data_IF_927477213629
#
_entry.id   IF_927477213629
#
_cell.length_a   1.000
_cell.length_b   1.000
_cell.length_c   1.000
_cell.angle_alpha   90.00
_cell.angle_beta   90.00
_cell.angle_gamma   90.00
#
_symmetry.space_group_name_H-M   'P 1'
#
loop_
_entity.id
_entity.type
_entity.pdbx_description
1 polymer ?
#
# COMPACT_ATOMS: atom_id res chain seq x y z
N UNK A 1 -55.21 -36.23 31.71
CA UNK A 1 -55.67 -35.97 30.18
C UNK A 1 -54.64 -34.36 30.33
N UNK A 2 -53.53 -34.47 29.89
CA UNK A 2 -53.17 -35.39 28.69
C UNK A 2 -53.82 -34.82 27.42
N UNK A 3 -53.19 -33.39 26.77
CA UNK A 3 -53.17 -33.51 25.13
C UNK A 3 -52.75 -31.98 24.89
N UNK A 4 -50.83 -31.41 24.52
CA UNK A 4 -50.38 -32.00 23.45
C UNK A 4 -51.26 -31.22 22.33
N UNK A 5 -50.97 -29.86 22.02
CA UNK A 5 -50.71 -29.43 20.38
C UNK A 5 -49.93 -28.90 20.17
N UNK A 6 -48.91 -29.30 19.50
CA UNK A 6 -47.73 -28.83 18.66
C UNK A 6 -48.46 -27.89 17.39
N UNK A 7 -47.84 -26.62 17.43
CA UNK A 7 -47.99 -25.94 15.81
C UNK A 7 -46.69 -25.17 15.69
N UNK A 8 -46.30 -25.18 14.38
CA UNK A 8 -44.04 -25.21 14.15
C UNK A 8 -44.26 -23.79 13.93
N UNK A 9 -42.80 -23.59 14.47
CA UNK A 9 -42.28 -22.08 13.86
C UNK A 9 -41.35 -22.16 12.32
N UNK A 10 -42.62 -21.84 11.53
CA UNK A 10 -42.65 -21.89 9.89
C UNK A 10 -40.74 -20.87 9.95
N UNK A 11 -39.72 -21.95 9.59
CA UNK A 11 -38.59 -21.50 8.98
C UNK A 11 -38.52 -21.51 7.55
N UNK A 12 -38.23 -19.83 7.26
CA UNK A 12 -38.44 -19.60 6.26
C UNK A 12 -36.70 -19.12 5.83
N UNK A 13 -36.41 -20.44 4.34
CA UNK A 13 -35.37 -21.03 3.94
C UNK A 13 -35.24 -19.71 3.16
N UNK A 14 -34.28 -18.78 3.85
CA UNK A 14 -33.63 -17.82 2.70
C UNK A 14 -32.95 -17.76 2.52
N UNK A 15 -33.06 -18.83 0.83
CA UNK A 15 -31.54 -19.41 -0.10
C UNK A 15 -31.23 -17.69 -0.51
N UNK A 16 -30.27 -17.60 -0.21
CA UNK A 16 -29.06 -16.41 -0.48
C UNK A 16 -28.91 -16.52 -2.23
N UNK A 17 -29.88 -15.62 -2.84
CA UNK A 17 -29.69 -15.77 -4.33
C UNK A 17 -28.40 -14.97 -4.64
N UNK A 18 -27.55 -15.83 -6.02
CA UNK A 18 -26.43 -15.14 -6.09
C UNK A 18 -26.00 -13.82 -6.72
N UNK A 19 -27.10 -12.94 -6.92
CA UNK A 19 -27.08 -11.29 -6.39
C UNK A 19 -26.78 -10.75 -5.36
N UNK A 20 -26.71 -11.68 -4.23
CA UNK A 20 -25.92 -10.66 -3.14
C UNK A 20 -25.02 -10.63 -3.24
N UNK A 21 -23.95 -11.76 -3.69
CA UNK A 21 -22.21 -11.68 -3.52
C UNK A 21 -22.45 -10.47 -4.88
N UNK A 22 -22.51 -10.61 -5.84
CA UNK A 22 -22.61 -9.17 -6.92
C UNK A 22 -22.29 -7.92 -6.17
N UNK A 23 -23.79 -8.09 -5.09
CA UNK A 23 -24.29 -6.74 -4.52
C UNK A 23 -22.94 -5.99 -3.30
N UNK A 24 -22.62 -7.24 -2.81
CA UNK A 24 -21.68 -7.24 -1.51
C UNK A 24 -20.27 -6.71 -2.13
N UNK A 25 -19.86 -7.24 -3.79
CA UNK A 25 -18.90 -6.83 -4.30
C UNK A 25 -18.60 -5.46 -4.79
N UNK A 26 -20.10 -4.74 -5.19
CA UNK A 26 -20.53 -3.40 -5.06
C UNK A 26 -20.48 -3.10 -4.11
N UNK A 27 -20.31 -2.86 -2.91
CA UNK A 27 -21.07 -2.21 -1.44
C UNK A 27 -18.78 -2.31 -0.40
N UNK A 28 -17.94 -2.36 -1.26
CA UNK A 28 -16.73 -2.08 -0.43
C UNK A 28 -16.49 -0.59 -0.88
N UNK A 29 -16.16 0.40 0.24
CA UNK A 29 -16.05 1.89 0.30
C UNK A 29 -14.77 2.19 -0.68
N UNK A 30 -13.68 1.10 -0.33
CA UNK A 30 -12.56 1.32 -1.44
C UNK A 30 -12.60 0.43 -2.33
N UNK A 31 -12.89 0.10 -3.55
CA UNK A 31 -12.66 -1.01 -4.62
C UNK A 31 -11.72 -0.85 -4.92
N UNK A 32 -11.09 -2.36 -5.30
CA UNK A 32 -9.91 -3.06 -6.06
C UNK A 32 -9.60 -2.75 -7.87
N UNK A 33 -8.84 -2.08 -7.71
CA UNK A 33 -8.14 -2.02 -9.11
C UNK A 33 -7.43 -3.18 -9.70
N UNK A 34 -7.99 -3.72 -11.08
CA UNK A 34 -7.32 -5.11 -11.50
C UNK A 34 -6.24 -4.02 -12.67
N UNK A 35 -5.82 -2.96 -12.88
CA UNK A 35 -4.86 -2.34 -13.35
C UNK A 35 -4.45 -1.89 -12.52
N UNK A 36 -2.87 -1.41 -12.87
CA UNK A 36 -2.01 -0.15 -12.32
C UNK A 36 -2.42 1.07 -12.39
N UNK A 37 -3.20 1.81 -11.43
CA UNK A 37 -3.81 2.92 -11.68
C UNK A 37 -5.07 3.39 -12.57
N UNK A 38 -5.59 2.04 -12.70
CA UNK A 38 -6.77 1.85 -13.43
C UNK A 38 -8.33 1.71 -12.55
N UNK A 39 -8.96 2.13 -12.62
CA UNK A 39 -10.59 2.43 -11.45
C UNK A 39 -11.39 1.89 -13.18
N UNK A 40 -11.52 0.38 -12.65
CA UNK A 40 -13.22 -0.04 -14.30
C UNK A 40 -14.25 0.47 -13.38
N UNK A 41 -14.66 1.87 -13.79
CA UNK A 41 -15.55 2.46 -13.89
C UNK A 41 -16.81 1.91 -14.75
N UNK A 42 -17.78 1.42 -14.65
CA UNK A 42 -19.41 1.20 -14.86
C UNK A 42 -19.69 2.61 -15.76
N UNK A 43 -20.24 2.41 -17.28
CA UNK A 43 -20.38 3.29 -17.99
C UNK A 43 -21.40 4.59 -17.50
N UNK A 44 -22.14 4.28 -16.54
CA UNK A 44 -23.05 5.27 -15.94
C UNK A 44 -22.80 5.48 -14.39
N UNK A 45 -20.97 5.58 -13.87
CA UNK A 45 -20.67 5.79 -12.72
C UNK A 45 -20.10 7.24 -12.69
N UNK A 46 -20.54 8.40 -12.05
CA UNK A 46 -20.76 9.58 -11.71
C UNK A 46 -19.02 9.67 -11.51
N UNK A 47 -18.40 11.15 -12.17
CA UNK A 47 -17.70 11.32 -11.71
C UNK A 47 -17.17 11.90 -10.72
N UNK A 48 -16.60 11.00 -9.44
CA UNK A 48 -16.50 11.66 -8.25
C UNK A 48 -15.61 12.84 -7.99
N UNK A 49 -15.32 13.57 -7.34
CA UNK A 49 -14.18 14.46 -7.06
C UNK A 49 -13.22 14.34 -6.72
N UNK A 50 -13.07 12.76 -5.78
CA UNK A 50 -12.35 12.04 -5.21
C UNK A 50 -12.46 10.44 -4.90
N UNK A 51 -11.59 10.42 -5.90
CA UNK A 51 -12.07 8.32 -5.93
C UNK A 51 -10.82 7.81 -5.46
N UNK A 52 -11.18 7.04 -4.23
CA UNK A 52 -10.10 5.93 -3.67
C UNK A 52 -10.12 4.68 -4.49
N UNK A 53 -9.02 4.20 -4.32
CA UNK A 53 -9.42 2.64 -4.81
C UNK A 53 -7.36 2.11 -3.93
N UNK A 54 -7.87 0.51 -4.16
CA UNK A 54 -6.48 0.04 -3.51
C UNK A 54 -5.98 -0.82 -4.57
N UNK A 55 -5.02 -1.16 -4.88
CA UNK A 55 -3.82 -1.45 -5.96
C UNK A 55 -2.68 -2.69 -5.25
N UNK A 56 -2.85 -4.15 -5.95
CA UNK A 56 -2.19 -4.74 -5.34
C UNK A 56 -1.47 -5.57 -6.17
N UNK A 57 0.01 -5.78 -6.21
CA UNK A 57 0.80 -7.22 -7.27
C UNK A 57 1.14 -7.72 -6.44
N UNK A 58 0.80 -9.18 -6.52
CA UNK A 58 1.75 -10.22 -5.76
C UNK A 58 2.94 -11.36 -6.70
N UNK A 59 3.30 -10.00 -7.67
CA UNK A 59 4.30 -10.76 -8.57
C UNK A 59 5.71 -10.13 -8.25
N UNK A 60 6.97 -11.09 -8.40
CA UNK A 60 8.12 -10.80 -7.66
C UNK A 60 8.53 -10.23 -8.56
N UNK A 61 8.24 -9.65 -9.97
CA UNK A 61 8.45 -8.56 -11.11
C UNK A 61 7.33 -8.33 -11.69
N UNK A 62 6.85 -6.71 -11.99
CA UNK A 62 6.13 -6.63 -12.62
C UNK A 62 6.34 -5.18 -13.52
N UNK A 63 5.56 -4.61 -14.42
CA UNK A 63 5.93 -3.39 -15.49
C UNK A 63 5.04 -3.07 -15.80
N UNK A 64 4.11 -1.68 -15.80
CA UNK A 64 3.48 -0.99 -15.65
C UNK A 64 3.04 0.52 -16.03
N UNK A 65 2.36 0.87 -17.50
CA UNK A 65 2.24 1.81 -17.82
C UNK A 65 0.85 2.71 -17.77
N UNK A 66 0.88 4.02 -17.31
CA UNK A 66 -0.51 4.48 -17.05
C UNK A 66 -0.07 6.03 -17.44
N UNK A 67 -1.27 6.79 -18.15
CA UNK A 67 -1.84 7.91 -17.88
C UNK A 67 -2.44 8.98 -17.37
N UNK A 68 -1.65 9.88 -16.30
CA UNK A 68 -2.87 10.64 -15.58
C UNK A 68 -3.67 11.15 -16.36
N UNK A 69 -5.73 10.93 -16.06
CA UNK A 69 -6.23 11.58 -16.73
C UNK A 69 -6.39 13.21 -16.94
N UNK A 70 -6.40 14.33 -17.79
CA UNK A 70 -6.69 15.43 -17.68
C UNK A 70 -7.16 16.57 -17.25
N UNK A 71 -7.83 16.13 -16.53
CA UNK A 71 -9.34 16.43 -15.04
C UNK A 71 -8.52 16.26 -13.74
N UNK A 72 -7.73 15.21 -13.51
CA UNK A 72 -7.34 15.39 -12.11
C UNK A 72 -5.93 14.70 -11.84
N UNK A 73 -5.31 15.03 -10.71
CA UNK A 73 -3.99 14.33 -10.04
C UNK A 73 -4.21 13.07 -9.51
N UNK A 74 -3.08 12.58 -9.56
CA UNK A 74 -2.99 10.61 -8.83
C UNK A 74 -2.40 10.82 -7.84
N UNK A 75 -2.56 10.47 -7.08
CA UNK A 75 -1.64 9.77 -5.93
C UNK A 75 -1.46 8.63 -5.61
N UNK A 76 -0.40 8.15 -5.70
CA UNK A 76 0.13 6.66 -4.70
C UNK A 76 0.90 6.54 -3.63
N UNK A 77 -0.15 5.84 -2.33
CA UNK A 77 0.68 5.61 -1.28
C UNK A 77 1.46 4.16 -1.17
N UNK A 78 2.46 4.18 -0.89
CA UNK A 78 2.93 2.47 -0.57
C UNK A 78 2.02 2.12 0.38
N UNK A 79 1.98 1.15 0.91
CA UNK A 79 1.20 -0.21 1.70
C UNK A 79 2.24 -0.57 2.20
N UNK A 80 3.26 -1.15 1.37
CA UNK A 80 4.42 -1.83 2.29
C UNK A 80 5.68 -1.54 1.18
N UNK A 81 6.80 -1.91 1.67
CA UNK A 81 8.17 -1.40 0.95
C UNK A 81 7.88 -2.20 -0.07
N UNK A 82 8.35 -1.86 -1.50
CA UNK A 82 9.02 -2.69 -2.44
C UNK A 82 10.05 -1.59 -3.28
N UNK A 83 10.86 -2.82 -4.39
CA UNK A 83 11.78 -2.16 -5.18
C UNK A 83 10.81 -1.61 -6.72
N UNK A 84 11.26 -0.23 -6.45
CA UNK A 84 10.65 0.11 -7.73
C UNK A 84 11.23 0.83 -8.27
N UNK A 85 11.13 1.50 -10.03
CA UNK A 85 11.43 2.34 -10.69
C UNK A 85 9.97 3.04 -11.18
N UNK A 86 10.40 4.33 -11.58
CA UNK A 86 9.45 5.11 -11.76
C UNK A 86 9.97 6.28 -12.98
N UNK A 87 9.84 5.86 -13.80
CA UNK A 87 10.11 6.56 -15.25
C UNK A 87 8.93 7.29 -15.89
N UNK A 88 9.14 8.21 -16.52
CA UNK A 88 8.47 9.99 -17.26
C UNK A 88 9.17 10.30 -18.13
N UNK A 89 8.59 10.19 -19.47
CA UNK A 89 9.14 10.84 -20.33
C UNK A 89 10.75 10.19 -20.86
N UNK A 90 10.93 9.01 -20.60
CA UNK A 90 12.28 8.39 -21.00
C UNK A 90 13.08 8.24 -19.44
N UNK A 91 12.76 9.59 -18.63
CA UNK A 91 14.18 9.64 -17.87
C UNK A 91 13.24 8.98 -16.27
N UNK A 92 14.71 8.60 -16.05
CA UNK A 92 14.58 7.63 -14.19
C UNK A 92 14.08 9.13 -13.33
N UNK A 93 12.79 8.92 -12.68
CA UNK A 93 12.65 9.74 -11.65
C UNK A 93 12.93 8.83 -10.39
N UNK A 94 12.63 7.62 -10.60
CA UNK A 94 13.27 7.37 -8.95
C UNK A 94 13.99 5.76 -9.56
N UNK A 95 14.47 5.60 -8.61
CA UNK A 95 14.75 3.85 -8.54
C UNK A 95 15.57 3.47 -7.47
N UNK A 96 14.63 2.47 -6.91
CA UNK A 96 14.91 2.72 -5.28
C UNK A 96 13.95 1.62 -4.55
N UNK A 97 14.30 1.59 -3.04
CA UNK A 97 13.13 1.13 -2.23
C UNK A 97 12.39 1.97 -1.82
N UNK A 98 11.01 1.76 -2.39
CA UNK A 98 9.79 2.41 -1.73
C UNK A 98 9.30 2.30 -0.32
N UNK A 99 9.85 2.77 0.93
CA UNK A 99 8.84 1.95 2.04
C UNK A 99 7.47 2.89 2.18
N UNK A 100 6.74 1.78 2.96
CA UNK A 100 5.50 1.99 3.15
C UNK A 100 5.38 3.31 3.82
N UNK A 101 3.89 4.18 3.53
CA UNK A 101 3.44 5.57 3.30
C UNK A 101 4.30 6.52 2.61
N UNK A 102 5.29 5.99 1.68
CA UNK A 102 5.84 6.74 0.89
C UNK A 102 4.60 7.13 -0.19
N UNK A 103 4.52 8.43 -0.82
CA UNK A 103 3.95 8.86 -1.45
C UNK A 103 4.15 9.50 -3.08
N UNK A 104 3.58 9.28 -3.82
CA UNK A 104 4.12 9.56 -4.97
C UNK A 104 2.81 10.61 -5.88
N UNK A 105 3.02 11.47 -6.43
CA UNK A 105 2.22 12.77 -7.30
C UNK A 105 2.57 12.46 -8.42
N UNK A 106 1.24 12.78 -9.17
CA UNK A 106 1.26 13.06 -11.09
C UNK A 106 0.45 13.64 -11.10
N UNK A 107 1.06 14.51 -11.82
CA UNK A 107 -0.05 15.64 -12.76
C UNK A 107 -1.05 15.26 -13.50
N UNK A 108 -1.80 15.92 -14.10
CA UNK A 108 -2.92 15.77 -15.17
C UNK A 108 -2.40 15.19 -16.56
N UNK A 109 -2.77 14.17 -17.63
CA UNK A 109 -2.09 14.46 -18.39
C UNK A 109 -0.59 14.07 -18.74
N UNK A 110 0.26 13.66 -17.02
CA UNK A 110 1.36 12.99 -17.54
C UNK A 110 1.35 11.14 -17.50
N UNK A 111 2.02 11.04 -18.13
CA UNK A 111 2.62 9.52 -18.47
C UNK A 111 3.42 9.04 -17.00
N UNK A 112 3.24 8.06 -16.67
CA UNK A 112 3.77 7.11 -15.71
C UNK A 112 4.55 6.15 -15.82
N UNK A 113 5.77 5.65 -16.00
CA UNK A 113 5.59 4.03 -15.93
C UNK A 113 6.26 3.50 -14.79
N UNK A 114 6.26 2.12 -14.34
CA UNK A 114 6.79 1.62 -13.17
C UNK A 114 6.80 0.48 -13.25
N UNK A 115 8.47 -0.07 -12.80
CA UNK A 115 8.65 -1.64 -12.57
C UNK A 115 9.18 -1.72 -11.20
N UNK A 116 8.26 -2.57 -10.77
CA UNK A 116 7.99 -3.67 -9.30
C UNK A 116 9.08 -4.35 -9.55
N UNK A 117 10.12 -4.77 -8.67
CA UNK A 117 10.76 -5.57 -8.24
C UNK A 117 10.61 -6.81 -6.71
N UNK A 118 9.31 -6.49 -6.52
CA UNK A 118 8.63 -7.24 -5.04
C UNK A 118 7.31 -6.90 -5.37
N UNK A 119 6.54 -7.83 -4.55
CA UNK A 119 5.21 -7.52 -4.26
C UNK A 119 4.92 -6.45 -3.84
N UNK A 120 3.90 -5.75 -4.37
CA UNK A 120 3.92 -4.00 -4.14
C UNK A 120 2.11 -3.74 -3.73
N UNK A 121 2.01 -3.01 -2.92
CA UNK A 121 0.34 -3.11 -2.40
C UNK A 121 0.35 -1.49 -2.14
N UNK A 122 -0.73 -0.67 -2.78
CA UNK A 122 -1.28 0.84 -2.75
C UNK A 122 -2.37 1.04 -2.96
N UNK A 123 -2.68 2.29 -2.16
CA UNK A 123 -3.59 3.02 -1.73
C UNK A 123 -3.28 4.25 -3.36
N UNK A 124 -4.82 4.29 -4.28
CA UNK A 124 -4.45 5.37 -5.24
C UNK A 124 -5.79 6.37 -4.91
N UNK A 125 -5.23 7.56 -4.68
CA UNK A 125 -6.56 8.51 -5.01
C UNK A 125 -6.26 8.98 -6.12
N UNK A 126 -7.41 9.14 -6.91
CA UNK A 126 -7.77 10.21 -7.89
C UNK A 126 -8.53 11.66 -7.93
N UNK A 127 -7.69 12.32 -7.67
CA UNK A 127 -8.30 13.79 -7.29
C UNK A 127 -8.43 14.94 -8.30
N UNK A 128 -9.50 15.78 -8.45
CA UNK A 128 -10.22 16.82 -9.48
C UNK A 128 -9.07 17.44 -9.40
N UNK A 129 -8.71 17.96 -10.66
CA UNK A 129 -8.07 19.34 -10.59
C UNK A 129 -8.92 20.52 -9.93
N UNK A 130 -9.66 20.79 -9.67
CA UNK A 130 -10.92 21.65 -9.32
C UNK A 130 -10.62 21.92 -7.01
N UNK A 131 -9.81 20.18 -6.84
CA UNK A 131 -8.93 20.81 -5.43
C UNK A 131 -7.57 21.55 -5.52
N UNK A 132 -7.07 21.50 -6.40
CA UNK A 132 -5.80 22.32 -6.36
C UNK A 132 -5.61 23.67 -7.48
N UNK A 133 -5.84 24.71 -7.02
CA UNK A 133 -5.88 26.04 -7.25
C UNK A 133 -4.90 26.40 -8.32
N UNK A 134 -4.92 27.14 -9.61
CA UNK A 134 -4.18 26.64 -10.61
C UNK A 134 -2.91 27.88 -10.28
N UNK A 135 -3.11 29.07 -8.74
CA UNK A 135 -1.79 29.29 -8.30
C UNK A 135 -1.14 29.01 -7.13
N UNK A 136 -1.56 27.84 -6.89
CA UNK A 136 -0.71 26.83 -5.50
C UNK A 136 0.45 26.11 -5.63
N UNK A 137 1.62 26.99 -4.85
CA UNK A 137 3.01 26.11 -5.15
C UNK A 137 2.64 24.41 -5.41
N UNK A 138 1.69 23.83 -4.80
CA UNK A 138 1.56 22.58 -5.33
C UNK A 138 1.24 22.48 -6.65
N UNK A 139 0.10 22.92 -7.73
CA UNK A 139 0.11 23.48 -9.06
C UNK A 139 1.32 23.17 -9.77
N UNK A 140 1.86 24.21 -9.52
CA UNK A 140 3.35 24.69 -9.92
C UNK A 140 4.56 23.64 -9.74
N UNK A 141 4.43 23.15 -8.61
CA UNK A 141 5.77 21.92 -8.13
C UNK A 141 5.35 20.82 -8.22
N UNK A 142 4.04 19.74 -8.50
CA UNK A 142 3.45 18.65 -8.49
C UNK A 142 3.74 18.73 -10.04
N UNK A 143 4.02 19.63 -10.68
CA UNK A 143 4.07 18.98 -12.17
C UNK A 143 5.23 18.22 -12.22
N UNK A 144 6.00 18.49 -11.37
CA UNK A 144 7.00 16.73 -11.30
C UNK A 144 6.50 15.91 -10.44
N UNK A 145 6.81 14.23 -10.75
CA UNK A 145 6.40 13.29 -9.62
C UNK A 145 7.31 13.54 -8.78
N UNK A 146 6.66 13.99 -7.20
CA UNK A 146 7.26 14.50 -6.20
C UNK A 146 7.13 13.36 -5.26
N UNK A 147 8.31 12.53 -5.07
CA UNK A 147 8.21 11.80 -3.80
C UNK A 147 8.61 12.52 -2.54
N UNK A 148 7.83 11.65 -1.40
CA UNK A 148 7.27 13.01 0.04
C UNK A 148 7.21 11.54 0.88
N UNK A 149 7.83 11.60 1.65
CA UNK A 149 6.79 10.97 3.10
C UNK A 149 6.36 12.17 3.99
N UNK A 150 4.96 12.03 3.90
CA UNK A 150 4.26 12.55 4.69
C UNK A 150 3.51 12.34 5.76
N UNK A 151 3.62 12.61 7.05
CA UNK A 151 3.44 11.54 8.35
C UNK A 151 1.61 11.97 8.31
N UNK A 152 1.04 12.87 7.74
CA UNK A 152 -0.13 13.05 7.79
C UNK A 152 -0.93 12.25 6.61
N UNK A 153 -0.05 11.96 5.30
CA UNK A 153 -0.54 11.00 4.62
C UNK A 153 -0.51 9.53 4.83
N UNK A 154 0.21 9.19 5.53
CA UNK A 154 0.85 7.88 6.21
C UNK A 154 -0.47 7.14 7.24
N UNK A 155 -0.64 8.52 8.21
CA UNK A 155 -2.27 8.21 9.14
C UNK A 155 -3.06 8.29 8.50
N UNK A 156 -3.44 8.65 7.71
CA UNK A 156 -4.52 8.33 6.28
C UNK A 156 -4.61 7.07 5.87
N UNK A 157 -3.96 6.52 5.11
CA UNK A 157 -3.75 5.63 4.90
C UNK A 157 -3.62 4.29 5.42
N UNK A 158 -3.40 4.62 6.41
CA UNK A 158 -3.55 3.43 7.71
C UNK A 158 -5.32 3.42 8.23
N UNK A 159 -5.41 4.52 8.35
CA UNK A 159 -7.05 4.82 8.66
C UNK A 159 -7.61 4.03 7.64
N UNK A 160 -7.72 4.22 6.67
CA UNK A 160 -8.51 3.54 5.83
C UNK A 160 -8.17 2.34 5.12
N UNK A 161 -7.06 1.41 5.55
CA UNK A 161 -6.63 0.38 5.85
C UNK A 161 -6.68 -0.53 6.73
N UNK A 162 -7.10 -0.06 8.46
CA UNK A 162 -7.44 -0.47 9.01
C UNK A 162 -8.87 -0.28 9.33
N UNK A 163 -9.54 0.01 8.71
CA UNK A 163 -11.24 0.06 8.52
C UNK A 163 -11.62 -0.96 7.42
N UNK A 164 -10.99 -0.95 6.01
CA UNK A 164 -10.39 -1.94 5.47
C UNK A 164 -12.32 -1.75 4.60
N UNK A 165 -12.88 -3.01 4.37
CA UNK A 165 -14.11 -2.87 3.48
C UNK A 165 -15.75 -2.19 4.38
N UNK A 166 -15.32 -2.32 5.86
CA UNK A 166 -16.02 -1.41 7.13
C UNK A 166 -16.09 -0.14 7.09
N UNK A 167 -14.98 0.43 6.52
CA UNK A 167 -15.31 1.96 6.07
C UNK A 167 -16.70 2.73 5.65
N UNK A 168 -16.97 3.37 5.68
CA UNK A 168 -18.40 3.85 5.26
C UNK A 168 -18.13 5.03 3.98
N UNK A 169 -18.74 5.06 2.86
CA UNK A 169 -18.42 5.89 1.85
C UNK A 169 -17.81 7.51 2.24
N UNK A 170 -18.92 7.99 3.52
CA UNK A 170 -18.60 9.16 4.24
C UNK A 170 -17.58 9.20 4.87
N UNK A 171 -16.86 8.66 5.64
CA UNK A 171 -15.51 8.58 6.28
C UNK A 171 -14.30 8.47 4.89
N UNK A 172 -14.23 7.41 3.66
CA UNK A 172 -13.48 7.91 2.73
C UNK A 172 -13.35 8.89 2.29
N UNK A 173 -14.82 9.30 1.55
CA UNK A 173 -15.16 10.87 1.55
C UNK A 173 -14.28 11.61 1.97
N UNK A 174 -14.42 12.50 3.30
CA UNK A 174 -13.67 12.91 4.23
C UNK A 174 -11.64 12.97 4.41
N UNK A 175 -11.58 11.02 4.33
CA UNK A 175 -10.32 11.19 4.20
C UNK A 175 -9.45 11.41 2.67
N UNK A 176 -10.15 11.42 1.88
CA UNK A 176 -10.17 12.11 0.38
C UNK A 176 -9.82 13.57 0.33
N UNK A 177 -11.04 14.40 0.80
CA UNK A 177 -10.33 15.79 1.11
C UNK A 177 -9.99 16.30 1.97
N UNK A 178 -9.57 15.72 2.88
CA UNK A 178 -8.05 16.18 3.81
C UNK A 178 -6.77 15.78 3.33
N UNK A 179 -6.67 14.38 2.80
CA UNK A 179 -5.54 14.85 2.11
C UNK A 179 -5.36 15.78 0.84
N UNK A 180 -6.65 15.71 0.14
CA UNK A 180 -6.36 16.46 -1.08
C UNK A 180 -5.87 18.24 -0.61
N UNK A 181 -6.81 18.79 0.59
CA UNK A 181 -6.49 20.17 1.26
C UNK A 181 -5.36 20.33 2.14
N UNK A 182 -4.67 19.02 1.93
CA UNK A 182 -3.46 18.83 3.13
C UNK A 182 -1.91 19.41 1.45
N UNK A 183 -2.35 18.23 0.48
CA UNK A 183 -1.50 18.28 -0.62
C UNK A 183 -1.61 19.64 -1.50
N UNK A 184 -2.62 20.51 -1.61
CA UNK A 184 -3.35 21.98 -2.16
C UNK A 184 -1.90 22.95 -1.22
N UNK A 185 -1.49 22.46 -0.46
CA UNK A 185 -1.14 23.50 0.68
C UNK A 185 0.78 23.14 1.24
N UNK A 186 0.62 21.53 0.42
CA UNK A 186 2.44 21.83 0.59
C UNK A 186 2.93 22.33 -0.35
N UNK A 187 4.35 23.21 -0.10
CA UNK A 187 5.11 23.35 -0.32
C UNK A 187 5.94 22.53 -0.72
N UNK A 188 6.45 21.87 -1.98
CA UNK A 188 7.08 21.10 -2.35
C UNK A 188 8.65 21.15 -1.70
N UNK A 189 9.56 20.73 -1.24
CA UNK A 189 10.94 20.98 -1.04
C UNK A 189 11.62 21.27 -2.04
N UNK A 190 12.35 22.97 -1.85
CA UNK A 190 12.80 23.50 -2.23
C UNK A 190 14.31 22.48 -2.11
N UNK A 191 15.00 21.81 -3.14
CA UNK A 191 16.29 21.53 -2.87
C UNK A 191 17.38 22.00 -2.73
N UNK A 192 17.61 22.37 -1.64
CA UNK A 192 18.73 23.44 -1.21
C UNK A 192 19.66 22.53 -1.34
N UNK A 193 19.86 21.07 -1.24
CA UNK A 193 20.89 20.15 -1.50
C UNK A 193 20.75 18.80 -2.07
N UNK A 194 22.24 18.98 -3.20
CA UNK A 194 22.18 17.90 -4.29
C UNK A 194 21.79 16.48 -3.55
N UNK A 195 21.01 15.38 -4.24
CA UNK A 195 20.58 14.28 -3.72
C UNK A 195 21.64 13.49 -3.82
N UNK A 196 22.03 12.09 -3.23
CA UNK A 196 22.99 11.60 -3.11
C UNK A 196 23.09 10.41 -4.62
N UNK A 197 24.03 10.74 -5.24
CA UNK A 197 24.26 9.83 -6.64
C UNK A 197 23.72 8.41 -6.65
N UNK A 198 23.13 8.19 -7.78
CA UNK A 198 22.39 6.77 -7.84
C UNK A 198 23.24 5.65 -7.61
N UNK A 199 24.74 5.57 -7.70
CA UNK A 199 25.30 4.58 -7.60
C UNK A 199 25.95 4.27 -6.22
N UNK A 200 26.35 5.41 -5.29
CA UNK A 200 26.66 5.66 -4.00
C UNK A 200 25.21 5.18 -3.00
N UNK A 201 23.75 5.64 -3.85
CA UNK A 201 22.87 5.30 -2.92
C UNK A 201 22.26 3.78 -2.80
N UNK A 202 22.40 2.84 -4.45
CA UNK A 202 23.01 1.58 -3.99
C UNK A 202 23.67 0.41 -3.41
N UNK A 203 25.03 1.61 -3.65
CA UNK A 203 26.06 0.59 -2.47
C UNK A 203 25.41 0.74 -1.22
N UNK A 204 24.86 1.91 -0.82
CA UNK A 204 24.23 2.22 0.84
C UNK A 204 23.37 1.17 0.73
N UNK A 205 22.23 1.32 -0.17
CA UNK A 205 21.16 -0.12 0.54
C UNK A 205 21.31 -1.23 0.29
N UNK A 206 22.42 -1.94 -0.71
CA UNK A 206 22.89 -3.09 -0.62
C UNK A 206 23.61 -3.60 0.55
N UNK A 207 24.63 -2.46 1.21
CA UNK A 207 25.15 -2.69 2.67
C UNK A 207 24.14 -2.72 4.16
N UNK A 208 23.24 -1.93 3.73
CA UNK A 208 21.80 -2.13 4.84
C UNK A 208 21.50 -3.38 4.51
N UNK A 209 21.27 -3.87 3.35
CA UNK A 209 20.44 -5.07 3.21
C UNK A 209 21.22 -6.42 3.69
N UNK A 210 22.49 -6.51 3.96
CA UNK A 210 23.85 -7.45 3.81
C UNK A 210 23.69 -7.30 5.08
N UNK A 211 23.80 -6.16 6.37
CA UNK A 211 23.90 -5.96 7.80
C UNK A 211 23.02 -5.37 8.67
N UNK A 212 21.75 -5.71 7.78
CA UNK A 212 20.84 -4.86 9.09
C UNK A 212 20.50 -5.78 10.24
N UNK A 213 20.85 -6.80 10.34
CA UNK A 213 20.98 -7.47 11.57
C UNK A 213 22.03 -7.37 12.43
N UNK A 214 22.89 -6.78 12.28
CA UNK A 214 23.77 -6.30 13.43
C UNK A 214 23.56 -4.59 13.70
N UNK A 215 24.30 -3.66 14.30
CA UNK A 215 24.65 -2.52 15.00
C UNK A 215 25.05 -1.92 13.98
N UNK A 216 24.38 -0.80 12.71
CA UNK A 216 25.09 -0.36 11.54
C UNK A 216 25.08 1.29 12.26
N UNK A 217 26.72 1.96 12.51
CA UNK A 217 26.42 3.38 12.57
C UNK A 217 26.69 4.58 11.59
N UNK A 218 26.47 5.32 11.77
CA UNK A 218 26.13 6.53 10.84
C UNK A 218 27.30 6.67 10.17
N UNK A 219 28.55 6.57 10.64
CA UNK A 219 30.04 6.60 10.28
C UNK A 219 29.73 5.56 9.30
N UNK A 220 29.86 4.14 9.44
CA UNK A 220 30.00 3.39 8.34
C UNK A 220 29.13 3.12 7.75
N UNK A 221 27.98 4.06 7.39
CA UNK A 221 27.16 4.37 6.07
C UNK A 221 27.65 5.67 5.30
N UNK A 222 28.25 6.53 5.69
CA UNK A 222 28.83 7.84 5.31
C UNK A 222 29.87 7.22 4.62
N UNK A 223 30.49 6.69 5.63
CA UNK A 223 32.09 5.50 4.81
C UNK A 223 32.13 4.68 3.38
N UNK A 224 30.61 4.20 3.61
CA UNK A 224 30.01 3.10 2.40
C UNK A 224 30.20 3.81 1.18
N UNK A 225 29.18 5.44 1.64
CA UNK A 225 29.32 6.60 0.37
C UNK A 225 30.33 7.34 -0.13
N UNK A 226 31.03 7.47 0.72
CA UNK A 226 32.46 7.96 0.48
C UNK A 226 32.07 9.56 0.90
N UNK A 227 31.91 9.74 2.06
CA UNK A 227 31.26 10.92 2.38
C UNK A 227 30.99 11.15 3.63
N UNK A 228 31.53 12.63 4.06
CA UNK A 228 31.87 12.94 5.87
C UNK A 228 30.18 12.50 6.21
N UNK A 229 29.50 12.00 7.12
CA UNK A 229 28.41 12.12 7.89
C UNK A 229 27.24 12.84 7.83
N UNK A 230 27.71 14.68 7.93
CA UNK A 230 26.57 15.43 7.56
C UNK A 230 26.07 15.59 6.28
N UNK A 231 27.32 15.27 5.28
CA UNK A 231 26.78 15.38 3.73
C UNK A 231 26.23 14.09 3.40
N UNK A 232 26.66 13.39 4.06
CA UNK A 232 26.03 11.92 3.97
C UNK A 232 24.18 11.73 4.11
N UNK A 233 24.48 12.22 5.18
CA UNK A 233 23.15 12.38 6.20
C UNK A 233 21.89 13.33 5.26
N UNK A 234 22.68 14.48 5.18
CA UNK A 234 21.68 15.31 4.03
C UNK A 234 21.36 14.60 2.99
N UNK A 235 22.39 14.77 1.92
CA UNK A 235 22.05 13.97 0.10
C UNK A 235 21.45 12.38 0.77
N UNK A 236 21.50 11.56 1.50
CA UNK A 236 21.10 9.92 1.62
C UNK A 236 19.31 10.88 1.88
N UNK A 237 19.34 11.73 2.72
CA UNK A 237 17.51 12.12 2.95
C UNK A 237 16.93 13.04 1.89
N UNK A 238 18.12 13.49 0.92
CA UNK A 238 17.11 14.59 -0.08
C UNK A 238 17.14 13.00 -1.28
N UNK A 239 17.88 12.01 -1.51
CA UNK A 239 17.47 11.14 -2.20
C UNK A 239 16.50 10.01 -1.83
N UNK A 240 16.52 9.47 -0.56
CA UNK A 240 15.58 8.57 -0.27
C UNK A 240 14.35 9.52 0.50
N UNK A 241 14.18 10.46 0.56
CA UNK A 241 13.16 11.20 1.99
C UNK A 241 13.23 10.54 3.29
N UNK A 242 14.40 9.63 3.70
CA UNK A 242 14.56 9.26 5.04
C UNK A 242 16.22 9.68 5.72
N UNK A 243 16.14 9.96 6.69
CA UNK A 243 17.31 10.21 7.42
C UNK A 243 17.80 8.47 7.79
N UNK A 244 19.03 8.28 7.23
CA UNK A 244 19.81 7.21 7.26
C UNK A 244 19.50 6.14 8.39
N UNK A 245 19.26 6.60 9.66
CA UNK A 245 18.51 5.84 11.20
C UNK A 245 17.31 5.60 10.48
N UNK A 246 16.77 6.00 10.23
CA UNK A 246 15.16 5.81 10.31
C UNK A 246 15.10 5.20 8.80
N UNK A 247 15.11 5.24 7.76
CA UNK A 247 15.64 3.58 6.78
C UNK A 247 16.11 2.46 6.66
N UNK A 248 17.41 2.59 7.81
CA UNK A 248 17.60 0.98 8.46
C UNK A 248 16.53 0.93 9.25
N UNK A 249 16.12 1.36 10.26
CA UNK A 249 14.99 0.89 11.22
C UNK A 249 13.67 -0.04 10.56
N UNK A 250 13.17 1.20 9.24
CA UNK A 250 11.84 0.20 8.69
C UNK A 250 12.58 -0.94 7.95
N UNK A 251 14.02 -0.77 7.29
CA UNK A 251 14.34 -1.97 6.63
C UNK A 251 13.89 -3.54 7.57
N UNK A 252 14.49 -3.22 9.10
CA UNK A 252 14.31 -3.75 10.20
C UNK A 252 13.01 -4.08 10.10
N UNK A 253 11.99 -3.82 10.43
CA UNK A 253 10.90 -3.60 10.93
C UNK A 253 10.26 -4.64 9.78
N UNK A 254 10.67 -4.20 8.27
CA UNK A 254 9.70 -4.86 7.10
C UNK A 254 10.02 -6.41 7.42
N UNK A 255 11.49 -6.59 7.55
CA UNK A 255 11.92 -8.01 7.68
C UNK A 255 11.89 -8.88 9.03
N UNK A 256 11.65 -8.17 9.78
CA UNK A 256 10.14 -8.36 11.22
C UNK A 256 9.29 -8.96 10.67
N UNK A 257 8.48 -8.37 10.23
CA UNK A 257 7.12 -8.47 10.19
C UNK A 257 7.13 -9.64 8.87
N UNK A 258 8.01 -10.12 7.94
CA UNK A 258 8.66 -11.71 7.18
C UNK A 258 8.90 -12.87 8.43
N UNK A 259 9.48 -12.18 9.41
CA UNK A 259 9.72 -13.44 10.21
C UNK A 259 8.41 -13.41 11.43
N UNK A 260 7.93 -12.55 11.89
CA UNK A 260 6.71 -12.68 11.99
C UNK A 260 5.62 -13.89 11.27
N UNK A 261 5.08 -13.51 10.22
CA UNK A 261 4.22 -13.89 9.24
C UNK A 261 4.38 -15.58 8.91
N UNK A 262 5.97 -15.55 8.74
CA UNK A 262 6.41 -16.88 8.38
C UNK A 262 6.79 -17.90 9.55
N UNK A 263 7.08 -17.24 10.51
CA UNK A 263 7.83 -18.43 11.82
C UNK A 263 7.10 -18.03 12.77
N UNK A 264 7.16 -19.63 13.90
CA UNK A 264 6.91 -19.06 15.33
C UNK A 264 7.94 -18.66 16.33
N UNK A 265 9.13 -18.41 15.78
CA UNK A 265 10.38 -17.97 16.70
C UNK A 265 9.55 -16.48 17.99
N UNK A 266 9.56 -16.64 18.66
CA UNK A 266 9.53 -15.96 20.09
C UNK A 266 9.91 -14.31 19.98
N UNK A 267 9.75 -13.53 20.04
CA UNK A 267 9.65 -11.64 19.91
C UNK A 267 11.43 -11.15 20.11
N UNK A 268 11.60 -11.92 21.58
CA UNK A 268 12.99 -11.97 21.59
C UNK A 268 13.93 -12.49 20.68
N UNK A 269 14.14 -13.14 20.30
CA UNK A 269 14.16 -14.07 18.85
C UNK A 269 14.87 -13.20 17.82
N UNK A 270 13.40 -12.73 17.54
CA UNK A 270 13.48 -11.99 15.83
C UNK A 270 13.98 -10.34 16.05
N UNK A 271 13.81 -10.03 17.46
CA UNK A 271 14.46 -8.83 17.43
C UNK A 271 15.43 -8.59 17.55
N UNK A 272 16.24 -10.10 18.00
CA UNK A 272 17.97 -9.94 18.52
C UNK A 272 18.50 -10.08 16.72
N UNK A 273 17.12 -11.16 15.76
CA UNK A 273 17.72 -11.38 13.89
C UNK A 273 17.57 -10.15 13.15
N UNK A 274 17.23 -9.32 13.54
CA UNK A 274 16.99 -8.21 12.88
C UNK A 274 17.50 -7.06 13.93
N UNK A 275 18.62 -7.13 14.24
CA UNK A 275 19.27 -6.60 14.72
C UNK A 275 19.29 -5.42 15.85
N UNK A 276 17.95 -5.62 16.91
CA UNK A 276 17.56 -4.76 17.97
C UNK A 276 18.04 -5.44 19.05
N UNK A 277 19.09 -4.51 19.91
CA UNK A 277 19.61 -4.98 20.92
C UNK A 277 18.42 -5.47 22.35
N UNK A 278 17.18 -4.97 22.05
CA UNK A 278 16.41 -5.77 23.08
C UNK A 278 14.54 -5.66 22.37
N UNK A 279 13.88 -6.70 23.12
CA UNK A 279 12.43 -6.66 22.74
C UNK A 279 11.97 -5.94 23.17
N UNK A 280 11.83 -4.46 24.15
CA UNK A 280 11.41 -3.90 24.36
C UNK A 280 11.25 -2.26 23.30
N UNK A 281 12.88 -2.53 23.04
CA UNK A 281 12.97 -1.15 21.82
C UNK A 281 12.59 -1.71 20.70
N UNK A 282 12.47 -2.77 19.91
CA UNK A 282 11.96 -3.85 19.28
C UNK A 282 10.27 -3.20 19.13
N UNK A 283 10.05 -3.58 20.11
CA UNK A 283 7.90 -3.91 20.00
C UNK A 283 7.58 -2.02 20.02
N UNK A 284 8.55 -1.08 20.37
CA UNK A 284 7.81 -0.18 20.36
C UNK A 284 7.99 0.51 19.65
N UNK A 285 9.30 0.48 18.40
CA UNK A 285 9.54 0.78 17.34
C UNK A 285 8.97 -0.17 16.02
N UNK A 286 8.53 -1.04 16.48
CA UNK A 286 7.79 -1.87 15.45
C UNK A 286 6.09 -1.46 15.19
N UNK A 287 5.32 -1.34 16.67
CA UNK A 287 4.36 -0.58 16.66
C UNK A 287 4.60 0.73 15.98
N UNK A 288 5.45 1.62 16.45
CA UNK A 288 5.41 2.91 15.64
C UNK A 288 5.16 2.90 14.25
N UNK A 289 6.44 2.35 13.69
CA UNK A 289 6.31 1.92 12.04
C UNK A 289 4.84 0.90 11.31
N UNK A 290 4.70 -0.02 12.02
CA UNK A 290 3.49 -0.74 11.34
C UNK A 290 1.89 -0.41 11.99
N UNK A 291 1.85 0.66 13.04
CA UNK A 291 0.35 0.39 13.30
C UNK A 291 0.01 -0.26 14.91
N UNK A 292 0.71 -1.60 14.60
CA UNK A 292 0.27 -2.52 15.61
C UNK A 292 1.50 -3.03 16.45
N UNK A 293 0.47 -4.06 17.21
CA UNK A 293 2.24 -4.49 18.28
C UNK A 293 2.33 -6.32 17.21
N UNK A 294 3.96 -6.25 17.51
CA UNK A 294 4.39 -7.67 16.52
C UNK A 294 3.72 -8.76 17.44
N UNK A 295 2.95 -9.03 18.39
CA UNK A 295 1.95 -10.29 19.03
C UNK A 295 0.86 -9.96 17.77
N UNK A 296 0.13 -8.71 18.01
CA UNK A 296 -0.99 -8.26 16.69
C UNK A 296 -0.65 -8.60 15.54
N UNK A 297 0.44 -7.90 14.58
CA UNK A 297 0.72 -8.57 13.40
C UNK A 297 0.61 -10.06 13.44
N UNK A 298 1.04 -10.96 14.31
CA UNK A 298 1.64 -12.39 14.09
C UNK A 298 -0.14 -12.98 13.92
N UNK A 299 -0.93 -12.60 14.66
CA UNK A 299 -1.81 -13.29 14.61
C UNK A 299 -3.00 -12.92 13.45
N UNK A 300 -2.48 -11.37 13.19
CA UNK A 300 -3.37 -11.20 12.01
C UNK A 300 -2.91 -11.98 10.63
N UNK A 301 -1.89 -11.65 10.45
CA UNK A 301 -1.12 -12.69 9.23
C UNK A 301 -1.08 -14.27 9.42
N UNK A 302 -1.26 -14.88 10.66
CA UNK A 302 -1.44 -16.10 10.22
C UNK A 302 -3.46 -16.20 10.12
N UNK A 303 -4.16 -15.06 10.12
CA UNK A 303 -5.61 -15.20 9.89
C UNK A 303 -5.90 -15.10 8.59
N UNK A 304 -4.88 -14.21 7.67
CA UNK A 304 -4.88 -14.10 6.18
C UNK A 304 -5.08 -15.35 5.42
N UNK A 305 -4.19 -16.65 5.68
CA UNK A 305 -4.57 -17.59 4.62
C UNK A 305 -5.81 -18.33 4.98
N UNK A 306 -6.32 -18.84 5.51
CA UNK A 306 -7.70 -19.61 6.47
C UNK A 306 -9.08 -18.98 5.54
N UNK A 307 -9.06 -17.22 5.55
CA UNK A 307 -10.11 -16.79 4.56
C UNK A 307 -9.89 -16.84 3.09
N UNK A 308 -8.52 -17.44 2.58
CA UNK A 308 -8.36 -17.46 1.14
C UNK A 308 -9.19 -19.28 0.37
N UNK A 309 -8.99 -19.95 1.37
CA UNK A 309 -9.88 -21.55 1.22
C UNK A 309 -10.85 -21.35 1.37
N UNK A 310 -11.71 -20.51 1.95
CA UNK A 310 -13.13 -21.00 2.53
C UNK A 310 -14.06 -20.71 1.08
N UNK A 311 -13.72 -20.89 0.06
CA UNK A 311 -14.49 -20.93 -0.92
C UNK A 311 -14.91 -22.13 -1.21
N UNK A 312 -16.56 -22.45 -1.20
CA UNK A 312 -17.09 -23.64 -1.46
C UNK A 312 -16.88 -24.11 -2.62
N UNK A 313 -16.09 -25.57 -2.64
CA UNK A 313 -15.73 -26.16 -3.79
C UNK A 313 -16.86 -26.83 -4.20
N UNK A 314 -17.46 -26.60 -5.13
CA UNK A 314 -19.08 -26.66 -6.43
C UNK A 314 -18.57 -28.22 -6.09
N UNK A 315 -19.68 -28.97 -5.48
CA UNK A 315 -19.75 -29.83 -5.29
C UNK A 315 -19.90 -30.44 -7.26
N UNK A 316 -19.15 -31.85 -7.69
CA UNK A 316 -19.50 -31.86 -9.24
C UNK A 316 -21.19 -32.56 -9.25
N UNK A 317 -22.14 -31.87 -10.33
CA UNK A 317 -22.88 -32.20 -10.70
C UNK A 317 -23.00 -33.98 -10.68
N UNK A 318 -24.25 -34.41 -10.78
CA UNK A 318 -24.06 -35.92 -10.91
C UNK A 318 -24.73 -35.65 -12.04
N UNK A 319 -24.15 -36.38 -13.09
CA UNK A 319 -24.24 -36.85 -14.29
C UNK A 319 -25.15 -38.26 -14.53
N UNK A 320 -26.90 -37.44 -14.99
CA UNK A 320 -27.85 -38.67 -15.51
C UNK A 320 -28.64 -38.01 -16.66
N UNK A 321 -28.04 -38.69 -17.36
CA UNK A 321 -29.39 -38.99 -18.76
C UNK A 321 -30.56 -37.79 -19.47
N UNK A 322 -30.48 -37.45 -20.34
CA UNK A 322 -31.09 -37.03 -21.35
C UNK A 322 -31.15 -37.68 -22.38
N UNK A 323 -31.68 -39.08 -22.74
CA UNK A 323 -32.11 -39.39 -24.30
C UNK A 323 -33.48 -40.11 -23.63
N UNK A 324 -34.14 -39.17 -24.29
CA UNK A 324 -35.06 -39.65 -25.12
C UNK A 324 -35.97 -37.96 -25.72
N UNK A 325 -35.88 -38.18 -26.98
CA UNK A 325 -37.07 -37.78 -27.99
C UNK A 325 -36.87 -36.64 -29.09
N UNK A 326 -36.45 -37.00 -29.87
CA UNK A 326 -36.98 -36.01 -31.32
C UNK A 326 -36.15 -36.56 -32.44
N UNK A 327 -37.62 -37.60 -33.20
CA UNK A 327 -37.61 -37.98 -34.50
C UNK A 327 -39.08 -38.30 -34.55
N UNK A 328 -40.00 -36.94 -34.94
CA UNK A 328 -41.09 -37.13 -35.76
C UNK A 328 -41.08 -35.22 -36.54
#
# INVERSE_FOLDING_TARGET
MFTDLQAAPAWIDLQAEPRDHQLRQAAQAIPRERGWRRIDRGPEAAIEDITISRWEDFRDSSSHDATTPEDRYFVGIALKATRAKLTRDRQVIFDGTMPAGTLYVSAPSKPLAAQFQAPCAFLHFHISADHFPAQSPAAEGLGDLVLLRDPLAAELARALTEHGDAADREFTRCVGQTLAMHLARLEPPRAKVNALPKWRLRRVEQYIADNFDRCISLSELANVAGLSRMHFAAQFRAATGYRPREYLLNHRIENAKTLLATTGRPLAEIALAVGFSTQAHFSTVFKRISGQSPARWRLASKAEPLAAEALPRRRPAADRDWMASAAA
#
